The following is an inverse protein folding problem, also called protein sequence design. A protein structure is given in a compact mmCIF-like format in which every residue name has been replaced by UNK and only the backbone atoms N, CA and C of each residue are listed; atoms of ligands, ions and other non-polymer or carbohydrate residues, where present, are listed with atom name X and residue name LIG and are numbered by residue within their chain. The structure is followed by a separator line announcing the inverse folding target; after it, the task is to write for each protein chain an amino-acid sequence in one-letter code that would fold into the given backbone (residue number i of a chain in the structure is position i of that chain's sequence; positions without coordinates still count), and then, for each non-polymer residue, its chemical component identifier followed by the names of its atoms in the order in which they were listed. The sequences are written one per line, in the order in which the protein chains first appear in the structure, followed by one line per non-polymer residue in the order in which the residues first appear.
data_IF_001695899689
#
_entry.id   IF_001695899689
#
_cell.length_a   1.000
_cell.length_b   1.000
_cell.length_c   1.000
_cell.angle_alpha   90.00
_cell.angle_beta   90.00
_cell.angle_gamma   90.00
#
_symmetry.space_group_name_H-M   'P 1'
#
loop_
_entity.id
_entity.type
_entity.pdbx_description
1 polymer ?
#
# COMPACT_ATOMS: atom_id res chain seq x y z
N UNK A 1 -33.94 16.49 0.66
CA UNK A 1 -34.76 15.15 0.27
C UNK A 1 -34.24 14.72 -0.52
N UNK A 2 -33.49 13.86 -0.97
CA UNK A 2 -32.93 12.87 -2.22
C UNK A 2 -31.83 12.75 -1.77
N UNK A 3 -30.84 11.84 -0.94
CA UNK A 3 -29.89 11.50 -0.67
C UNK A 3 -30.48 9.33 -0.72
N UNK A 4 -30.52 8.98 -1.78
CA UNK A 4 -31.39 7.46 -1.73
C UNK A 4 -30.88 7.25 -3.28
N UNK A 5 -29.67 6.72 -3.48
CA UNK A 5 -29.34 5.57 -4.58
C UNK A 5 -27.68 5.47 -5.04
N UNK A 6 -27.11 5.30 -3.94
CA UNK A 6 -25.80 4.58 -4.06
C UNK A 6 -26.53 2.92 -4.50
N UNK A 7 -26.36 2.53 -5.41
CA UNK A 7 -26.47 1.23 -5.63
C UNK A 7 -25.45 0.06 -4.93
N UNK A 8 -25.26 -0.11 -4.18
CA UNK A 8 -24.41 -0.60 -3.47
C UNK A 8 -24.12 -2.00 -4.63
N UNK A 9 -22.95 -2.11 -5.29
CA UNK A 9 -22.88 -3.22 -5.82
C UNK A 9 -22.27 -4.07 -4.76
N UNK A 10 -23.49 -5.17 -4.48
CA UNK A 10 -22.97 -6.62 -3.86
C UNK A 10 -22.13 -7.41 -4.33
N UNK A 11 -20.98 -7.36 -4.52
CA UNK A 11 -20.28 -8.70 -5.00
C UNK A 11 -19.88 -8.64 -3.92
N UNK A 12 -19.76 -10.17 -3.58
CA UNK A 12 -19.44 -11.34 -2.91
C UNK A 12 -18.80 -10.71 -1.48
N UNK A 13 -19.01 -9.96 -0.21
CA UNK A 13 -18.58 -10.48 1.03
C UNK A 13 -19.23 -11.10 1.92
N UNK A 14 -21.09 -11.77 1.32
CA UNK A 14 -21.36 -12.41 1.64
C UNK A 14 -20.74 -13.89 1.49
N UNK A 15 -20.20 -13.98 1.19
CA UNK A 15 -18.93 -15.42 0.95
C UNK A 15 -17.80 -15.79 1.69
N UNK A 16 -17.44 -14.47 2.17
CA UNK A 16 -16.26 -14.62 2.90
C UNK A 16 -16.13 -15.48 4.48
N UNK A 17 -15.28 -16.46 4.58
CA UNK A 17 -15.17 -17.22 5.11
C UNK A 17 -15.08 -16.35 6.99
N UNK A 18 -15.22 -16.94 7.97
CA UNK A 18 -14.91 -15.43 9.28
C UNK A 18 -13.93 -14.80 9.13
N UNK A 19 -12.71 -15.35 8.76
CA UNK A 19 -11.19 -14.22 8.85
C UNK A 19 -10.53 -15.11 7.46
N UNK A 20 -10.79 -14.24 6.35
CA UNK A 20 -10.20 -14.68 5.04
C UNK A 20 -8.59 -14.38 5.37
N UNK A 21 -7.21 -15.00 4.65
CA UNK A 21 -6.02 -14.46 4.80
C UNK A 21 -5.30 -14.85 3.77
N UNK A 22 -4.50 -13.44 2.86
CA UNK A 22 -3.98 -13.54 2.34
C UNK A 22 -2.10 -13.17 2.29
N UNK A 23 -1.40 -14.13 1.59
CA UNK A 23 -0.06 -14.08 1.95
C UNK A 23 1.07 -13.20 0.82
N UNK A 24 1.74 -11.70 0.93
CA UNK A 24 2.13 -10.63 0.53
C UNK A 24 3.50 -11.17 -0.34
N UNK A 25 3.19 -10.99 -1.68
CA UNK A 25 4.73 -10.29 -1.99
C UNK A 25 5.26 -9.10 -1.96
N UNK A 26 5.71 -8.76 -1.16
CA UNK A 26 6.82 -7.87 -0.69
C UNK A 26 8.09 -7.92 -0.55
N UNK A 27 8.69 -6.96 -0.29
CA UNK A 27 9.97 -6.99 0.25
C UNK A 27 10.56 -6.90 1.73
N UNK A 28 11.74 -7.55 1.84
CA UNK A 28 11.65 -7.20 3.37
C UNK A 28 13.65 -6.35 3.53
N UNK A 29 13.44 -5.56 4.15
CA UNK A 29 15.18 -4.77 4.63
C UNK A 29 15.41 -4.87 5.52
N UNK A 30 16.53 -5.44 6.72
CA UNK A 30 16.82 -4.81 7.81
C UNK A 30 17.81 -4.01 7.42
N UNK A 31 18.11 -2.97 8.40
CA UNK A 31 19.04 -1.89 8.81
C UNK A 31 19.40 -1.68 10.02
N UNK A 32 20.62 -1.78 10.47
CA UNK A 32 21.37 -1.64 12.11
C UNK A 32 21.91 -0.68 11.75
N UNK A 33 22.36 -0.13 12.75
CA UNK A 33 23.31 1.29 13.08
C UNK A 33 22.76 2.22 13.61
N UNK A 34 23.84 3.16 14.33
CA UNK A 34 23.04 4.12 15.13
C UNK A 34 22.62 5.16 13.85
N UNK A 35 23.26 5.24 12.78
CA UNK A 35 22.83 6.16 12.11
C UNK A 35 21.53 6.12 11.00
N UNK A 36 20.59 4.32 11.57
CA UNK A 36 19.98 4.27 10.25
C UNK A 36 18.36 5.01 10.02
N UNK A 37 18.07 5.61 11.04
CA UNK A 37 16.95 6.59 11.52
C UNK A 37 17.04 8.28 10.48
N UNK A 38 18.57 8.16 10.70
CA UNK A 38 18.75 9.54 9.99
C UNK A 38 19.16 9.11 8.48
N UNK A 39 19.97 8.43 8.15
CA UNK A 39 19.92 7.68 6.54
C UNK A 39 19.00 7.85 5.73
N UNK A 40 17.94 6.90 6.55
CA UNK A 40 16.32 6.66 5.62
C UNK A 40 15.72 7.91 5.65
N UNK A 41 15.82 9.19 6.69
CA UNK A 41 15.33 10.33 6.41
C UNK A 41 15.53 10.89 5.22
N UNK A 42 16.60 11.16 5.18
CA UNK A 42 17.24 11.69 3.47
C UNK A 42 17.22 11.84 2.39
N UNK A 43 16.29 9.66 2.08
CA UNK A 43 15.86 9.19 1.67
C UNK A 43 14.87 8.88 0.78
N UNK A 44 13.45 8.84 2.08
CA UNK A 44 12.61 9.23 1.90
C UNK A 44 12.08 10.25 2.04
N UNK A 45 10.58 10.71 1.84
CA UNK A 45 9.44 11.71 1.00
C UNK A 45 9.20 12.06 2.90
N UNK A 46 8.60 10.89 3.69
CA UNK A 46 7.83 11.27 4.69
C UNK A 46 9.29 11.67 6.17
N UNK A 47 9.36 12.34 7.05
CA UNK A 47 9.79 12.82 8.33
C UNK A 47 9.87 11.49 9.29
N UNK A 48 10.74 10.87 9.24
CA UNK A 48 10.56 9.50 10.38
C UNK A 48 12.02 9.75 11.76
N UNK A 49 12.67 10.86 11.72
CA UNK A 49 13.29 11.10 12.95
C UNK A 49 12.71 10.60 14.15
N UNK A 50 11.33 11.05 14.43
CA UNK A 50 10.67 10.45 15.69
C UNK A 50 9.93 9.67 16.10
N UNK A 51 10.35 8.59 15.27
CA UNK A 51 9.54 6.68 14.79
C UNK A 51 10.23 6.44 16.18
N UNK A 52 9.05 6.19 16.61
CA UNK A 52 9.94 5.27 18.25
C UNK A 52 9.73 3.79 18.13
N UNK A 53 10.01 3.20 19.36
CA UNK A 53 10.19 1.41 19.01
C UNK A 53 8.65 1.45 18.69
N UNK A 54 8.08 -0.02 17.99
CA UNK A 54 6.97 -0.46 17.42
C UNK A 54 6.29 0.47 16.69
N UNK A 55 6.66 1.89 16.32
CA UNK A 55 5.76 2.56 15.49
C UNK A 55 6.40 2.51 13.93
N UNK A 56 5.77 2.39 12.97
CA UNK A 56 5.96 2.25 11.63
C UNK A 56 5.53 3.59 10.85
N UNK A 57 6.12 4.15 9.90
CA UNK A 57 5.59 5.07 9.40
C UNK A 57 5.52 4.60 7.35
N UNK A 58 4.57 4.90 7.02
CA UNK A 58 4.77 5.03 4.75
C UNK A 58 5.07 6.10 4.99
N UNK A 59 6.01 5.92 4.15
CA UNK A 59 6.78 6.59 2.84
C UNK A 59 6.90 6.54 1.60
N UNK A 60 7.25 7.28 0.52
CA UNK A 60 8.29 7.20 -0.83
C UNK A 60 9.11 7.40 -0.56
N UNK A 61 10.08 6.78 -1.51
CA UNK A 61 11.56 6.68 -2.07
C UNK A 61 11.40 7.12 -3.54
N UNK A 62 11.90 8.60 -3.81
CA UNK A 62 11.20 9.05 -5.17
C UNK A 62 13.08 9.54 -5.52
N UNK A 63 13.05 9.55 -6.91
CA UNK A 63 14.10 9.90 -7.68
C UNK A 63 14.37 11.09 -7.71
N UNK A 64 15.33 12.27 -8.13
CA UNK A 64 15.72 13.50 -8.37
C UNK A 64 14.57 14.18 -9.03
N UNK A 65 13.37 13.86 -9.92
CA UNK A 65 13.01 14.31 -10.50
C UNK A 65 11.17 14.00 -9.73
N UNK A 66 11.27 13.71 -8.76
CA UNK A 66 9.91 13.69 -7.72
C UNK A 66 9.42 12.26 -7.90
N UNK A 67 9.68 11.22 -8.53
CA UNK A 67 8.93 10.53 -9.27
C UNK A 67 9.30 9.46 -8.52
N UNK A 68 8.33 8.42 -8.11
CA UNK A 68 7.88 7.31 -7.22
C UNK A 68 8.71 6.16 -7.58
N UNK A 69 9.65 5.93 -7.19
CA UNK A 69 10.33 4.37 -7.03
C UNK A 69 9.81 3.24 -6.37
N UNK A 70 9.40 3.63 -5.02
CA UNK A 70 9.07 2.48 -4.34
C UNK A 70 7.87 2.99 -3.13
N UNK A 71 7.06 2.14 -2.51
CA UNK A 71 6.34 2.60 -1.57
C UNK A 71 6.77 1.62 0.01
N UNK A 72 7.35 2.22 1.14
CA UNK A 72 8.21 1.39 1.90
C UNK A 72 6.24 2.03 3.34
N UNK A 73 6.81 1.03 4.01
CA UNK A 73 6.36 1.18 5.50
C UNK A 73 7.61 0.84 6.36
N UNK A 74 8.04 1.76 6.86
CA UNK A 74 9.10 1.45 7.75
C UNK A 74 8.70 1.52 9.36
N UNK A 75 9.72 0.29 10.01
CA UNK A 75 9.24 -0.01 11.35
C UNK A 75 10.41 -0.01 12.05
N UNK A 76 10.09 1.09 13.30
CA UNK A 76 11.18 1.15 14.51
C UNK A 76 11.56 0.11 14.97
N UNK A 77 11.98 -1.00 15.32
CA UNK A 77 12.49 -2.36 16.37
C UNK A 77 14.22 -2.08 17.03
N UNK A 78 13.39 -1.24 18.27
CA UNK A 78 14.72 -0.85 19.30
C UNK A 78 15.58 -0.11 18.40
N UNK A 79 17.42 -0.24 18.02
CA UNK A 79 18.33 0.08 17.16
C UNK A 79 18.08 -0.06 15.72
N UNK A 80 17.03 -1.15 14.66
CA UNK A 80 16.82 -1.26 13.84
C UNK A 80 15.89 -0.75 13.05
N UNK A 81 15.71 -0.64 11.93
CA UNK A 81 14.55 -0.46 10.80
C UNK A 81 14.08 -1.48 9.67
N UNK A 82 12.93 -2.06 10.05
CA UNK A 82 12.70 -3.14 9.22
C UNK A 82 11.97 -2.17 7.81
N UNK A 83 12.17 -2.50 6.86
CA UNK A 83 11.47 -1.89 6.14
C UNK A 83 10.70 -2.82 4.85
N UNK A 84 9.53 -2.25 4.76
CA UNK A 84 8.30 -3.20 3.56
C UNK A 84 8.52 -2.55 2.34
N UNK A 85 8.63 -3.18 1.52
CA UNK A 85 8.39 -2.45 -0.04
C UNK A 85 8.23 -3.80 -0.90
N UNK A 86 8.55 -2.95 -2.00
CA UNK A 86 7.18 -3.74 -2.88
C UNK A 86 8.45 -4.92 -4.01
N UNK A 87 8.15 -6.42 -3.82
CA UNK A 87 8.98 -7.16 -4.01
C UNK A 87 9.96 -7.02 -5.49
N UNK A 88 9.14 -6.52 -6.89
CA UNK A 88 9.50 -5.71 -8.04
C UNK A 88 10.69 -4.92 -7.63
N UNK A 89 10.78 -4.14 -7.06
CA UNK A 89 11.56 -2.82 -6.25
C UNK A 89 12.71 -3.35 -5.60
N UNK A 90 13.07 -3.86 -5.02
CA UNK A 90 13.55 -4.61 -3.90
C UNK A 90 15.43 -4.31 -4.26
N UNK A 91 15.61 -4.75 -5.35
CA UNK A 91 17.18 -4.60 -5.31
C UNK A 91 17.40 -2.76 -5.39
N UNK A 92 16.68 -2.52 -6.12
CA UNK A 92 16.90 -1.33 -6.98
C UNK A 92 16.47 -0.11 -5.50
N UNK A 93 15.62 -0.59 -4.60
CA UNK A 93 15.24 0.28 -3.48
C UNK A 93 16.85 -0.14 -2.44
N UNK A 94 17.07 -1.51 -2.65
CA UNK A 94 18.29 -1.24 -1.39
C UNK A 94 19.76 -0.77 -2.11
N UNK A 95 19.99 -1.06 -3.23
CA UNK A 95 20.91 -0.16 -4.21
C UNK A 95 20.93 1.11 -3.60
N UNK A 96 19.67 2.03 -3.86
CA UNK A 96 20.01 3.31 -3.23
C UNK A 96 20.05 3.61 -1.73
N UNK A 97 19.96 2.70 -1.07
CA UNK A 97 19.77 2.95 0.76
C UNK A 97 21.83 2.59 0.54
N UNK A 98 22.17 1.56 0.14
CA UNK A 98 23.58 1.52 0.62
C UNK A 98 24.23 2.43 -0.60
N UNK A 99 24.06 3.01 -1.60
CA UNK A 99 24.67 4.01 -2.37
C UNK A 99 24.94 5.53 -1.41
N UNK A 100 23.47 5.35 -0.61
CA UNK A 100 23.46 6.85 -0.22
C UNK A 100 24.18 6.74 1.29
N UNK A 101 24.80 5.69 1.85
CA UNK A 101 25.62 5.28 3.06
C UNK A 101 26.69 6.40 3.14
N UNK A 102 27.06 7.23 3.72
CA UNK A 102 28.17 8.14 4.24
C UNK A 102 29.31 7.56 4.64
N UNK A 103 30.48 7.55 4.09
CA UNK A 103 31.79 6.85 4.94
C UNK A 103 32.02 6.71 6.71
N UNK A 104 31.24 7.94 6.67
CA UNK A 104 31.12 7.95 8.78
C UNK A 104 29.96 7.54 8.95
N UNK A 105 28.94 6.88 8.69
CA UNK A 105 27.25 6.54 8.86
C UNK A 105 27.77 4.72 9.25
N UNK A 106 27.41 4.37 10.35
CA UNK A 106 27.58 2.84 10.83
C UNK A 106 25.83 2.58 10.53
N UNK A 107 25.90 1.81 8.92
CA UNK A 107 24.52 1.66 8.92
C UNK A 107 25.17 0.63 7.96
N UNK A 108 24.67 -1.10 8.31
CA UNK A 108 24.34 -2.24 7.66
C UNK A 108 23.38 -2.78 7.61
N UNK A 109 23.09 -2.89 6.05
CA UNK A 109 21.44 -3.30 5.06
C UNK A 109 21.61 -4.78 4.92
N UNK A 110 20.45 -5.29 5.33
CA UNK A 110 20.42 -6.58 5.26
C UNK A 110 19.14 -7.22 4.50
N UNK A 111 19.03 -8.57 3.87
CA UNK A 111 18.25 -8.87 3.02
C UNK A 111 17.13 -9.95 3.75
N UNK A 112 15.93 -9.81 3.89
CA UNK A 112 15.21 -10.01 4.74
C UNK A 112 14.06 -10.92 3.57
N UNK A 113 13.69 -10.91 2.17
CA UNK A 113 12.92 -11.82 1.85
C UNK A 113 12.88 -12.57 1.62
N UNK A 114 14.06 -13.98 1.82
CA UNK A 114 13.77 -15.26 2.12
C UNK A 114 13.60 -15.69 3.42
N UNK A 115 13.77 -15.06 4.60
CA UNK A 115 13.90 -14.73 5.72
C UNK A 115 12.29 -14.73 6.51
N UNK A 116 11.61 -13.48 6.16
CA UNK A 116 10.30 -12.87 6.58
C UNK A 116 9.27 -12.69 5.38
N UNK A 117 7.94 -13.32 6.10
CA UNK A 117 6.74 -13.31 5.10
C UNK A 117 5.66 -12.56 6.13
N UNK A 118 4.81 -11.61 5.08
CA UNK A 118 3.66 -10.95 5.46
C UNK A 118 2.56 -11.53 4.90
N UNK A 119 1.67 -12.01 5.80
CA UNK A 119 0.47 -11.90 5.65
C UNK A 119 -0.90 -11.38 6.33
N UNK A 120 -1.98 -10.50 5.48
CA UNK A 120 -2.98 -10.37 6.31
C UNK A 120 -4.58 -11.32 6.33
N UNK A 121 -4.54 -10.75 7.97
CA UNK A 121 -6.10 -11.34 7.88
C UNK A 121 -7.28 -10.64 7.57
N UNK A 122 -8.10 -10.36 6.86
CA UNK A 122 -9.29 -9.75 6.73
C UNK A 122 -11.04 -10.09 6.75
N UNK A 123 -11.33 -9.42 8.01
CA UNK A 123 -12.97 -10.01 7.81
C UNK A 123 -13.53 -8.48 8.25
N UNK A 124 -15.03 -9.22 9.00
CA UNK A 124 -15.27 -8.14 9.55
C UNK A 124 -14.88 -7.66 11.31
N UNK A 125 -15.11 -6.64 11.51
CA UNK A 125 -14.66 -6.16 12.85
C UNK A 125 -14.90 -7.20 13.90
N UNK A 126 -16.08 -7.62 13.99
CA UNK A 126 -16.44 -8.84 14.96
C UNK A 126 -15.94 -9.89 15.01
N UNK A 127 -15.27 -10.54 13.31
CA UNK A 127 -14.42 -11.81 13.66
C UNK A 127 -13.06 -11.34 13.92
N UNK A 128 -12.25 -10.50 13.51
CA UNK A 128 -11.29 -10.30 14.00
C UNK A 128 -11.21 -10.03 15.63
N UNK A 129 -12.30 -9.20 16.32
CA UNK A 129 -11.67 -9.34 17.75
C UNK A 129 -12.32 -10.77 18.38
N UNK A 130 -12.75 -11.39 17.93
CA UNK A 130 -13.04 -12.83 18.06
C UNK A 130 -12.06 -13.39 17.85
N UNK A 131 -11.35 -13.40 16.76
CA UNK A 131 -10.04 -14.06 16.42
C UNK A 131 -8.61 -13.45 17.61
N UNK A 132 -8.76 -11.95 17.40
CA UNK A 132 -7.66 -11.79 18.77
C UNK A 132 -8.16 -12.68 20.34
N UNK A 133 -9.70 -12.27 20.25
CA UNK A 133 -9.92 -13.06 21.55
C UNK A 133 -9.67 -14.34 22.36
N UNK A 134 -9.72 -14.83 20.69
CA UNK A 134 -9.61 -16.39 21.08
C UNK A 134 -7.99 -16.99 21.22
N UNK A 135 -6.94 -16.29 20.80
CA UNK A 135 -5.54 -16.00 20.88
C UNK A 135 -5.19 -15.22 21.84
N UNK A 136 -5.84 -14.64 22.64
CA UNK A 136 -5.77 -13.53 23.77
C UNK A 136 -4.11 -12.83 23.35
N UNK A 137 -4.47 -12.56 21.82
CA UNK A 137 -3.77 -11.65 21.14
C UNK A 137 -4.33 -9.74 21.97
N UNK A 138 -3.39 -8.98 22.28
CA UNK A 138 -3.76 -7.40 22.11
C UNK A 138 -3.22 -6.96 20.75
N UNK A 139 -4.47 -6.17 20.65
CA UNK A 139 -4.02 -5.21 19.39
C UNK A 139 -4.00 -3.72 19.52
N UNK A 140 -3.53 -2.64 19.07
CA UNK A 140 -3.83 -1.42 18.95
C UNK A 140 -3.61 -0.80 17.68
N UNK A 141 -5.05 0.29 17.22
CA UNK A 141 -4.65 0.25 15.69
C UNK A 141 -4.05 1.08 15.73
N UNK A 142 -2.89 1.25 14.42
CA UNK A 142 -2.45 1.33 13.31
C UNK A 142 -0.61 1.57 13.96
N UNK A 143 -0.88 0.52 15.15
CA UNK A 143 0.18 0.18 15.91
C UNK A 143 0.57 -0.92 16.12
N UNK A 144 1.93 -1.34 15.47
CA UNK A 144 2.60 -2.70 15.50
C UNK A 144 2.80 -3.05 17.14
N UNK A 145 2.83 -4.07 17.35
CA UNK A 145 3.10 -5.17 18.71
C UNK A 145 3.98 -6.20 18.36
N UNK A 146 4.75 -6.73 19.03
CA UNK A 146 5.54 -8.07 19.37
C UNK A 146 5.05 -9.19 20.10
N UNK A 147 5.19 -9.78 20.15
CA UNK A 147 4.67 -11.32 20.31
C UNK A 147 5.88 -12.26 20.17
N UNK A 148 6.10 -13.37 21.04
CA UNK A 148 7.57 -14.32 21.00
C UNK A 148 7.89 -14.06 19.10
N UNK A 149 6.83 -14.76 18.54
CA UNK A 149 7.15 -15.27 17.35
C UNK A 149 6.42 -14.14 16.29
N UNK A 150 6.15 -13.31 16.10
CA UNK A 150 5.45 -12.25 15.28
C UNK A 150 5.38 -11.00 15.53
N UNK A 151 5.26 -9.98 14.59
CA UNK A 151 4.47 -9.19 14.92
C UNK A 151 3.09 -8.33 14.34
N UNK A 152 2.41 -8.16 14.82
CA UNK A 152 0.71 -7.60 14.72
C UNK A 152 0.86 -6.11 14.64
N UNK A 153 0.11 -6.26 13.73
CA UNK A 153 -0.55 -4.54 13.56
C UNK A 153 -2.29 -4.74 12.79
N UNK A 154 -3.25 -3.82 13.37
CA UNK A 154 -4.63 -3.75 13.19
C UNK A 154 -4.36 -2.64 12.44
N UNK A 155 -5.42 -2.74 11.54
CA UNK A 155 -5.97 -1.57 10.36
C UNK A 155 -7.66 -1.37 10.57
N UNK A 156 -8.18 -0.80 10.57
CA UNK A 156 -10.13 -0.57 10.59
C UNK A 156 -10.28 -0.06 8.52
N UNK A 157 -11.12 -0.69 8.17
CA UNK A 157 -11.56 -0.49 7.14
C UNK A 157 -13.15 -0.46 6.79
N UNK A 158 -13.81 0.98 7.29
CA UNK A 158 -15.08 1.00 7.23
C UNK A 158 -15.58 0.09 8.75
N UNK A 159 -16.51 -1.14 8.27
CA UNK A 159 -17.15 -2.16 8.69
C UNK A 159 -16.17 -2.68 9.53
N UNK A 160 -14.74 -3.40 8.40
CA UNK A 160 -13.86 -4.26 8.33
C UNK A 160 -12.61 -4.18 9.16
N UNK A 161 -12.01 -5.06 9.63
CA UNK A 161 -10.74 -4.95 10.14
C UNK A 161 -9.75 -6.17 9.77
N UNK A 162 -8.62 -5.58 8.97
CA UNK A 162 -7.21 -6.29 9.02
C UNK A 162 -6.02 -6.51 9.95
N UNK A 163 -5.87 -7.43 10.20
CA UNK A 163 -4.51 -7.45 10.96
C UNK A 163 -3.50 -8.11 9.78
N UNK A 164 -2.32 -7.15 9.42
CA UNK A 164 -1.08 -7.36 9.51
C UNK A 164 -0.16 -7.91 10.36
N UNK A 165 0.74 -9.44 10.06
CA UNK A 165 1.21 -10.12 10.19
C UNK A 165 2.73 -10.21 9.88
N UNK A 166 4.00 -10.00 10.49
CA UNK A 166 5.06 -10.28 9.90
C UNK A 166 5.92 -11.72 10.92
N UNK A 167 6.14 -12.70 10.36
CA UNK A 167 6.90 -13.44 10.43
C UNK A 167 8.04 -14.38 10.04
N UNK A 168 8.90 -15.02 10.34
CA UNK A 168 9.47 -15.80 9.69
C UNK A 168 9.02 -17.02 8.93
N UNK A 169 9.53 -17.06 7.58
CA UNK A 169 9.20 -18.51 6.38
C UNK A 169 8.71 -19.60 7.46
N UNK A 170 8.91 -20.16 7.74
CA UNK A 170 9.41 -21.06 8.36
C UNK A 170 8.36 -21.46 9.71
N UNK A 171 7.79 -20.70 9.76
CA UNK A 171 6.72 -20.51 10.86
C UNK A 171 5.62 -20.13 10.39
N UNK A 172 5.49 -19.83 8.89
CA UNK A 172 3.79 -19.50 8.74
C UNK A 172 3.14 -20.59 8.23
N UNK A 173 3.17 -21.81 8.09
CA UNK A 173 2.40 -22.65 8.04
C UNK A 173 1.83 -23.26 9.28
N UNK A 174 2.81 -23.87 9.86
CA UNK A 174 2.02 -23.73 11.22
C UNK A 174 1.19 -22.90 12.01
N UNK A 175 0.88 -21.82 11.68
CA UNK A 175 0.44 -20.27 12.73
C UNK A 175 -0.82 -20.38 11.69
N UNK A 176 -0.63 -20.87 9.89
CA UNK A 176 -2.05 -20.73 9.26
C UNK A 176 -2.78 -22.27 9.63
N UNK A 177 -2.06 -22.86 10.23
CA UNK A 177 -2.51 -24.61 10.18
C UNK A 177 -3.32 -24.12 12.36
N UNK A 178 -2.81 -23.95 12.85
CA UNK A 178 -2.78 -23.66 14.26
C UNK A 178 -3.52 -22.78 14.86
N UNK A 179 -3.54 -21.72 14.11
CA UNK A 179 -3.87 -19.99 14.61
C UNK A 179 -5.28 -19.64 13.83
N UNK A 180 -4.94 -19.73 12.20
CA UNK A 180 -5.69 -19.20 10.97
C UNK A 180 -7.28 -20.64 11.33
N UNK A 181 -6.42 -21.72 11.16
CA UNK A 181 -7.67 -23.25 10.79
C UNK A 181 -8.27 -23.51 9.30
N UNK A 182 -8.54 -24.36 8.89
CA UNK A 182 -9.03 -24.88 7.29
C UNK A 182 -10.14 -24.28 7.52
N UNK A 183 -11.16 -23.42 8.18
CA UNK A 183 -12.17 -22.87 7.90
C UNK A 183 -12.36 -21.75 7.28
N UNK A 184 -11.06 -20.86 7.24
CA UNK A 184 -10.31 -19.05 6.60
C UNK A 184 -9.84 -20.12 5.07
N UNK A 185 -10.10 -18.89 4.42
CA UNK A 185 -9.58 -19.01 2.90
C UNK A 185 -8.70 -18.15 2.35
N UNK A 186 -7.52 -18.91 1.99
CA UNK A 186 -6.26 -18.38 1.28
C UNK A 186 -7.13 -17.80 0.15
N UNK A 187 -6.64 -16.18 0.16
CA UNK A 187 -7.24 -15.45 -0.84
C UNK A 187 -6.10 -15.59 -2.45
N UNK A 188 -6.95 -15.59 -3.52
CA UNK A 188 -6.10 -15.28 -4.84
C UNK A 188 -5.56 -14.07 -4.74
N UNK A 189 -4.77 -13.89 -5.62
CA UNK A 189 -4.21 -11.97 -6.37
C UNK A 189 -5.91 -11.40 -6.76
N UNK A 190 -6.57 -11.73 -7.19
CA UNK A 190 -7.45 -11.20 -7.74
C UNK A 190 -8.52 -11.06 -6.70
N UNK A 191 -8.95 -12.22 -5.28
CA UNK A 191 -9.40 -11.58 -4.70
C UNK A 191 -9.09 -10.41 -3.62
N UNK A 192 -7.73 -10.81 -3.53
CA UNK A 192 -7.27 -9.45 -2.87
C UNK A 192 -6.59 -7.94 -3.81
N UNK A 193 -7.12 -8.34 -4.93
CA UNK A 193 -7.03 -6.79 -6.01
C UNK A 193 -8.76 -6.78 -5.78
N UNK A 194 -9.65 -7.52 -5.64
CA UNK A 194 -11.15 -6.95 -5.56
C UNK A 194 -11.04 -6.33 -3.80
N UNK A 195 -10.37 -6.41 -3.16
CA UNK A 195 -10.45 -5.44 -1.43
C UNK A 195 -9.42 -4.77 -1.31
N UNK A 196 -8.25 -4.43 -2.14
CA UNK A 196 -7.82 -3.08 -2.55
C UNK A 196 -8.76 -2.39 -3.41
N UNK A 197 -9.11 -2.68 -4.31
CA UNK A 197 -9.87 -1.37 -5.18
C UNK A 197 -11.14 -0.96 -4.32
N UNK A 198 -11.62 -2.22 -3.32
CA UNK A 198 -12.73 -1.63 -2.46
C UNK A 198 -12.15 -0.54 -1.10
N UNK A 199 -11.45 -0.67 -0.91
CA UNK A 199 -10.34 0.25 0.43
C UNK A 199 -9.54 1.09 -0.33
N UNK A 200 -9.46 1.06 -1.52
CA UNK A 200 -8.43 1.90 -1.89
C UNK A 200 -7.17 1.94 -1.86
N UNK A 201 -6.47 0.47 -1.15
CA UNK A 201 -5.01 0.22 -1.53
C UNK A 201 -4.29 0.64 -2.82
N UNK A 202 -3.45 1.50 -3.16
CA UNK A 202 -3.02 1.11 -4.24
C UNK A 202 -1.58 0.29 -4.26
N UNK A 203 -1.07 -0.64 -5.04
CA UNK A 203 -0.03 -1.35 -5.13
C UNK A 203 1.22 -0.66 -6.53
N UNK A 204 2.29 -1.89 -6.55
CA UNK A 204 3.38 -1.68 -7.57
C UNK A 204 2.51 -1.08 -8.70
N UNK A 205 1.39 -1.89 -9.68
CA UNK A 205 0.50 -1.71 -10.52
C UNK A 205 0.08 -0.46 -10.94
N UNK A 206 0.00 0.16 -9.27
CA UNK A 206 -0.83 1.88 -9.63
C UNK A 206 0.60 3.07 -9.86
N UNK A 207 1.83 2.82 -9.37
CA UNK A 207 2.53 3.76 -9.15
C UNK A 207 3.71 3.37 -10.20
N UNK A 208 4.54 2.17 -10.46
CA UNK A 208 4.99 2.09 -11.74
C UNK A 208 5.49 3.12 -12.83
N UNK A 209 4.07 3.55 -13.21
CA UNK A 209 3.94 4.48 -14.27
C UNK A 209 5.40 6.01 -13.78
N UNK A 210 5.78 6.19 -13.83
CA UNK A 210 6.50 7.03 -13.63
C UNK A 210 5.79 8.43 -12.93
N UNK A 211 5.34 8.36 -11.97
CA UNK A 211 3.94 9.66 -11.51
C UNK A 211 4.95 10.39 -9.83
N UNK A 212 4.08 11.65 -10.02
CA UNK A 212 4.18 12.28 -8.94
C UNK A 212 3.85 11.68 -8.05
N UNK A 213 3.85 11.48 -6.34
CA UNK A 213 2.93 11.64 -5.34
C UNK A 213 1.83 12.21 -5.80
N UNK A 214 1.79 13.36 -5.79
CA UNK A 214 0.18 14.30 -6.12
C UNK A 214 -0.54 13.73 -7.20
N UNK A 215 -0.02 12.84 -8.53
CA UNK A 215 -1.09 12.26 -9.28
C UNK A 215 -1.67 11.39 -9.07
N UNK A 216 -1.14 10.83 -7.82
CA UNK A 216 -1.91 9.27 -7.36
C UNK A 216 -2.60 9.86 -5.97
N UNK A 217 -2.67 10.70 -5.25
CA UNK A 217 -3.11 11.33 -4.29
C UNK A 217 -2.49 10.87 -2.75
N UNK A 218 -1.08 10.45 -2.97
CA UNK A 218 -0.49 10.50 -1.74
C UNK A 218 0.46 11.66 -1.36
N UNK A 219 0.15 12.59 -1.54
CA UNK A 219 0.61 13.92 -1.03
C UNK A 219 1.08 13.98 0.18
N UNK A 220 0.47 13.83 1.40
CA UNK A 220 -0.12 12.72 2.38
C UNK A 220 1.14 12.14 3.10
N UNK A 221 2.06 11.38 2.01
CA UNK A 221 3.27 11.05 2.29
C UNK A 221 4.53 11.93 2.13
N UNK A 222 4.37 12.89 1.75
CA UNK A 222 5.36 14.19 1.39
C UNK A 222 5.34 15.10 2.40
N UNK A 223 6.57 14.89 3.19
CA UNK A 223 6.73 16.31 4.16
C UNK A 223 7.80 17.14 3.40
N UNK A 224 7.21 18.74 2.66
CA UNK A 224 8.22 19.79 2.63
C UNK A 224 9.00 20.19 3.56
N UNK A 225 8.42 20.31 4.83
CA UNK A 225 9.05 20.91 6.46
C UNK A 225 10.31 20.16 6.73
N UNK A 226 10.54 18.69 6.29
CA UNK A 226 11.52 18.04 6.83
C UNK A 226 12.81 18.50 6.26
N UNK A 227 14.31 18.21 6.43
CA UNK A 227 15.46 18.01 6.04
C UNK A 227 15.34 17.83 4.15
N UNK A 228 16.71 17.61 3.61
CA UNK A 228 16.75 17.54 2.22
C UNK A 228 16.08 15.62 1.91
N UNK A 229 15.19 15.82 0.48
CA UNK A 229 15.89 13.93 -0.06
C UNK A 229 15.30 14.67 -1.12
N UNK A 230 15.47 13.29 -1.88
CA UNK A 230 15.47 13.31 -3.64
C UNK A 230 14.12 13.59 -3.81
N UNK A 231 14.03 14.64 -4.91
CA UNK A 231 12.83 15.11 -5.82
C UNK A 231 11.93 16.23 -4.72
N UNK A 232 12.51 16.78 -3.27
CA UNK A 232 11.14 17.72 -2.76
C UNK A 232 11.51 18.97 -3.53
N UNK A 233 12.14 19.46 -4.69
CA UNK A 233 11.70 20.59 -4.85
C UNK A 233 11.06 20.76 -5.87
N UNK A 234 10.72 19.38 -6.95
CA UNK A 234 9.67 19.23 -7.77
C UNK A 234 8.34 19.17 -6.97
N UNK A 235 8.61 18.21 -5.66
CA UNK A 235 7.00 18.26 -4.91
C UNK A 235 6.60 19.74 -4.25
N UNK A 236 7.71 20.66 -3.53
CA UNK A 236 7.42 21.87 -3.66
C UNK A 236 6.60 22.46 -4.50
N UNK A 237 7.22 22.71 -5.60
CA UNK A 237 6.15 23.39 -6.84
C UNK A 237 5.35 22.43 -7.34
N UNK A 238 5.03 21.48 -7.43
CA UNK A 238 3.20 21.23 -7.50
C UNK A 238 2.73 21.32 -6.63
N UNK A 239 2.97 21.68 -4.87
CA UNK A 239 2.10 22.42 -4.06
C UNK A 239 1.69 23.26 -4.17
N UNK A 240 2.59 24.03 -4.66
CA UNK A 240 2.37 26.17 -5.08
C UNK A 240 1.69 26.35 -6.06
N UNK A 241 2.11 25.89 -7.18
CA UNK A 241 1.58 26.02 -8.38
C UNK A 241 1.56 25.14 -9.28
N UNK A 242 1.15 23.93 -9.00
CA UNK A 242 1.21 22.70 -9.99
C UNK A 242 -0.20 22.02 -10.77
N UNK A 243 -0.48 22.01 -11.75
CA UNK A 243 -1.58 21.66 -12.38
C UNK A 243 -0.95 20.06 -12.42
N UNK A 244 -1.93 19.07 -11.92
CA UNK A 244 -1.71 17.58 -12.04
C UNK A 244 -1.84 17.36 -13.68
N UNK A 245 -0.59 16.86 -14.60
CA UNK A 245 -0.92 16.29 -15.52
C UNK A 245 -1.65 14.85 -15.98
N UNK A 246 -1.44 13.95 -15.02
CA UNK A 246 -2.22 12.82 -14.66
C UNK A 246 -2.67 12.40 -13.59
N UNK A 247 -3.75 11.82 -12.82
CA UNK A 247 -4.63 11.51 -11.82
C UNK A 247 -5.36 9.84 -11.81
N UNK A 248 -4.74 9.18 -10.76
CA UNK A 248 -5.53 7.90 -10.30
C UNK A 248 -7.02 8.22 -10.03
N UNK A 249 -8.18 7.22 -10.90
CA UNK A 249 -9.30 7.43 -10.37
C UNK A 249 -9.53 5.96 -10.29
N UNK A 250 -10.53 6.06 -9.75
CA UNK A 250 -11.51 4.50 -9.21
C UNK A 250 -12.20 4.67 -10.56
N UNK A 251 -12.47 3.35 -11.28
CA UNK A 251 -13.70 3.08 -12.23
C UNK A 251 -14.80 2.27 -11.40
N UNK A 252 -16.26 2.30 -11.80
CA UNK A 252 -17.32 1.28 -12.24
C UNK A 252 -17.70 1.32 -13.84
N UNK A 253 -17.48 -0.17 -14.16
CA UNK A 253 -18.29 -0.28 -15.40
C UNK A 253 -19.58 -1.07 -15.90
N UNK A 254 -20.28 -1.36 -16.77
CA UNK A 254 -21.25 -1.62 -16.91
C UNK A 254 -21.35 -3.43 -17.46
N UNK A 255 -19.83 -3.22 -17.80
CA UNK A 255 -19.00 -4.68 -18.30
C UNK A 255 -17.34 -4.90 -17.91
N UNK A 256 -17.26 -6.48 -18.22
CA UNK A 256 -15.89 -6.50 -17.94
C UNK A 256 -15.22 -5.63 -18.41
N UNK A 257 -13.62 -4.95 -18.25
CA UNK A 257 -12.71 -4.61 -18.69
C UNK A 257 -11.44 -5.18 -17.95
N UNK A 258 -10.69 -4.90 -19.17
CA UNK A 258 -9.09 -5.48 -18.96
C UNK A 258 -8.23 -4.71 -18.28
N UNK A 259 -7.23 -4.97 -18.12
CA UNK A 259 -6.04 -3.69 -17.77
C UNK A 259 -5.41 -3.64 -19.05
N UNK A 260 -4.82 -2.39 -19.07
CA UNK A 260 -4.57 -2.25 -20.49
C UNK A 260 -4.28 -0.68 -20.56
N UNK A 261 -3.83 -0.32 -21.97
CA UNK A 261 -3.98 1.14 -22.54
C UNK A 261 -4.70 1.37 -23.47
N UNK A 262 -5.82 2.44 -22.83
CA UNK A 262 -7.22 2.42 -24.27
C UNK A 262 -7.53 3.67 -24.65
N UNK A 263 -7.86 4.21 -25.64
CA UNK A 263 -8.48 5.31 -25.88
C UNK A 263 -10.29 5.18 -25.85
N UNK A 264 -10.47 6.23 -25.02
CA UNK A 264 -11.92 6.72 -25.26
C UNK A 264 -12.75 7.66 -26.44
N UNK A 265 -14.25 6.74 -26.77
CA UNK A 265 -14.45 7.66 -27.65
C UNK A 265 -13.82 9.10 -28.08
N UNK A 266 -14.02 9.64 -27.57
CA UNK A 266 -13.23 11.17 -27.07
C UNK A 266 -11.61 11.24 -27.58
N UNK A 267 -11.22 10.07 -27.79
CA UNK A 267 -9.58 10.07 -28.35
C UNK A 267 -8.72 10.16 -27.23
N UNK A 268 -9.64 10.52 -25.73
CA UNK A 268 -8.45 10.58 -24.54
C UNK A 268 -7.86 8.89 -24.04
N UNK A 269 -6.45 9.46 -24.00
CA UNK A 269 -5.46 7.94 -23.45
C UNK A 269 -5.87 7.93 -21.89
N UNK A 270 -6.29 6.46 -21.75
CA UNK A 270 -5.97 6.37 -20.52
C UNK A 270 -5.44 4.90 -20.38
N UNK A 271 -4.86 4.96 -18.97
CA UNK A 271 -3.98 3.46 -18.73
C UNK A 271 -5.14 2.43 -17.75
N UNK A 272 -5.71 1.68 -17.78
CA UNK A 272 -6.47 0.69 -16.66
C UNK A 272 -5.33 0.00 -16.05
N UNK A 273 -4.77 -0.04 -14.78
CA UNK A 273 -3.74 -0.19 -13.77
C UNK A 273 -4.06 -1.47 -13.46
N UNK A 274 -5.38 -1.56 -12.60
CA UNK A 274 -5.77 -2.79 -12.13
C UNK A 274 -7.00 -3.17 -12.33
N UNK A 275 -7.54 -3.81 -12.67
CA UNK A 275 -9.28 -4.03 -13.30
C UNK A 275 -9.45 -5.67 -12.47
N UNK A 276 -10.83 -5.78 -12.10
CA UNK A 276 -11.35 -6.80 -11.43
C UNK A 276 -12.89 -7.20 -11.87
N UNK A 277 -13.17 -8.12 -12.90
CA UNK A 277 -14.73 -7.86 -13.72
C UNK A 277 -14.83 -6.32 -13.71
N UNK A 278 -15.75 -5.41 -13.21
CA UNK A 278 -16.49 -4.56 -13.42
C UNK A 278 -15.55 -3.28 -12.70
N UNK A 279 -14.50 -3.16 -11.87
CA UNK A 279 -13.83 -2.23 -10.90
C UNK A 279 -12.64 -2.56 -11.04
N UNK A 280 -11.75 -0.91 -11.02
CA UNK A 280 -10.62 -1.37 -11.14
C UNK A 280 -10.24 0.12 -10.86
N UNK A 281 -8.76 0.60 -11.04
CA UNK A 281 -7.94 1.97 -10.82
C UNK A 281 -7.71 2.51 -12.47
N UNK A 282 -7.68 3.38 -12.63
CA UNK A 282 -7.13 3.94 -13.91
C UNK A 282 -6.59 5.39 -13.81
N UNK A 283 -5.37 5.33 -14.68
CA UNK A 283 -4.92 6.73 -14.80
C UNK A 283 -5.40 7.60 -16.39
N UNK A 284 -5.72 9.09 -15.68
CA UNK A 284 -5.72 9.38 -17.51
C UNK A 284 -5.45 10.69 -17.33
N UNK A 285 -4.72 11.58 -18.56
CA UNK A 285 -5.00 12.92 -18.72
C UNK A 285 -6.35 13.84 -18.56
N UNK A 286 -5.37 15.04 -18.51
CA UNK A 286 -6.96 15.99 -17.87
C UNK A 286 -8.47 15.75 -17.37
N UNK A 287 -8.03 15.98 -16.32
CA UNK A 287 -9.71 15.25 -15.17
C UNK A 287 -10.77 16.35 -15.36
N UNK A 288 -12.26 15.67 -16.15
CA UNK A 288 -13.54 16.69 -16.02
C UNK A 288 -14.44 16.40 -16.64
N UNK A 289 -14.48 14.79 -16.70
CA UNK A 289 -15.47 13.91 -17.04
C UNK A 289 -16.25 13.05 -16.42
N UNK A 290 -17.29 12.92 -15.80
CA UNK A 290 -17.74 11.75 -14.71
C UNK A 290 -17.65 10.41 -15.14
N UNK A 291 -17.99 10.23 -16.69
CA UNK A 291 -18.18 9.22 -17.62
C UNK A 291 -17.29 9.10 -18.93
N UNK A 292 -16.65 8.32 -18.76
CA UNK A 292 -15.75 7.92 -20.08
C UNK A 292 -16.34 6.12 -20.68
N UNK A 293 -16.04 6.20 -21.99
CA UNK A 293 -16.61 5.55 -22.98
C UNK A 293 -15.24 4.58 -23.66
N UNK A 294 -15.52 3.00 -23.44
CA UNK A 294 -14.29 2.34 -24.37
C UNK A 294 -14.56 1.04 -24.89
N UNK A 295 -14.46 1.09 -26.14
CA UNK A 295 -15.05 0.09 -26.94
C UNK A 295 -16.52 -0.27 -26.53
N UNK A 296 -17.43 0.42 -26.04
CA UNK A 296 -18.56 0.68 -25.85
C UNK A 296 -19.23 0.42 -24.81
N UNK A 297 -18.04 -0.11 -23.67
CA UNK A 297 -17.61 0.00 -22.11
C UNK A 297 -18.12 1.59 -21.85
N UNK A 298 -19.50 2.17 -21.07
CA UNK A 298 -19.39 3.19 -19.79
C UNK A 298 -18.30 2.60 -18.79
N UNK A 299 -17.64 3.38 -18.49
CA UNK A 299 -17.29 3.72 -17.15
C UNK A 299 -17.28 4.89 -16.04
N UNK A 300 -18.17 4.69 -14.77
CA UNK A 300 -18.30 5.49 -14.23
C UNK A 300 -17.17 6.02 -13.26
N UNK A 301 -16.66 7.57 -13.18
CA UNK A 301 -15.50 7.54 -12.39
C UNK A 301 -15.98 8.20 -11.10
N UNK A 302 -15.16 7.30 -10.10
CA UNK A 302 -14.77 8.28 -8.68
C UNK A 302 -13.57 8.31 -8.39
N UNK A 303 -13.91 9.79 -7.45
CA UNK A 303 -12.50 9.91 -7.06
C UNK A 303 -11.77 9.15 -6.20
N UNK A 304 -10.47 9.07 -6.05
CA UNK A 304 -10.57 8.21 -4.60
C UNK A 304 -10.38 9.07 -3.26
N UNK A 305 -10.79 8.41 -2.59
CA UNK A 305 -10.82 9.28 -1.28
C UNK A 305 -9.74 8.52 0.06
N UNK A 306 -8.75 8.88 0.65
CA UNK A 306 -8.39 8.17 1.93
C UNK A 306 -7.54 7.37 1.15
N UNK A 307 -6.58 7.56 0.11
CA UNK A 307 -6.04 6.36 -0.35
C UNK A 307 -4.87 6.09 0.77
N UNK A 308 -4.78 4.29 0.57
CA UNK A 308 -3.74 4.24 1.25
C UNK A 308 -2.40 3.42 0.15
N UNK A 309 -1.61 2.48 1.05
CA UNK A 309 -0.62 1.87 0.06
C UNK A 309 -0.19 0.26 0.87
N UNK A 310 -0.26 -0.55 0.15
CA UNK A 310 -0.32 -1.93 0.24
C UNK A 310 1.00 -2.44 1.17
#
# INVERSE_FOLDING_TARGET
MHLENVVAVNHSVDNMGKSDYYIHNCSFTLLEGKNCLEHMNRLVTSNINNLKDLESKNTLMCNANGRIIDTLEIISIGEQLLLIGNSEMANDTRDIIVSGIHWNEEVTVMNGDNILTKLSLIGSKSDIEEFLSAEKLQSKENQWLVFDEFYLKRTNHGNDSKIDLIMKNDQIDNFIEEKIGLNNKKLSRNEWDEIRILYQILSYNEYKHDLLPSEIGLDHLVDLKKGCYPGQEIHARMESRGKLKKKIMKFNSDSDIYSGKFLTDNKKKINITTSIGKSGFFLINNIGEEKLIIDNVILEINELKSIKIS
#
